data_IF_952375017564
#
_entry.id   IF_952375017564
#
_cell.length_a   1.000
_cell.length_b   1.000
_cell.length_c   1.000
_cell.angle_alpha   90.00
_cell.angle_beta   90.00
_cell.angle_gamma   90.00
#
_symmetry.space_group_name_H-M   'P 1'
#
loop_
_entity.id
_entity.type
_entity.pdbx_description
1 polymer ?
#
# COMPACT_ATOMS: atom_id res chain seq x y z
N UNK A 1 17.85 -0.97 -12.84
CA UNK A 1 16.42 -1.49 -14.13
C UNK A 1 15.68 -0.36 -13.53
N UNK A 2 15.10 -0.23 -14.94
CA UNK A 2 13.83 0.79 -14.82
C UNK A 2 12.40 0.17 -14.09
N UNK A 3 11.88 1.30 -13.11
CA UNK A 3 10.45 0.65 -12.84
C UNK A 3 9.32 1.25 -13.77
N UNK A 4 8.55 0.22 -14.51
CA UNK A 4 7.49 0.61 -15.10
C UNK A 4 6.44 0.92 -14.77
N UNK A 5 5.86 1.59 -15.70
CA UNK A 5 4.57 2.51 -15.15
C UNK A 5 3.36 2.06 -14.75
N UNK A 6 3.62 0.48 -15.32
CA UNK A 6 2.44 -0.20 -14.64
C UNK A 6 2.52 -0.97 -13.65
N UNK A 7 3.95 -0.51 -12.77
CA UNK A 7 3.89 -1.69 -11.63
C UNK A 7 3.13 -0.75 -10.26
N UNK A 8 2.73 -1.34 -8.85
CA UNK A 8 2.34 -0.81 -7.63
C UNK A 8 3.70 -0.73 -7.09
N UNK A 9 3.55 0.55 -5.91
CA UNK A 9 4.38 0.49 -5.49
C UNK A 9 4.01 1.09 -3.73
N UNK A 10 4.10 0.01 -2.92
CA UNK A 10 3.73 0.18 -1.79
C UNK A 10 4.39 0.45 -0.53
N UNK A 11 3.54 0.99 -0.12
CA UNK A 11 3.85 1.87 1.59
C UNK A 11 4.28 0.61 2.85
N UNK A 12 4.77 1.23 3.69
CA UNK A 12 4.92 0.19 4.26
C UNK A 12 3.93 -0.29 5.35
N UNK A 13 2.46 -0.02 5.35
CA UNK A 13 1.69 -0.28 6.01
C UNK A 13 0.72 -1.29 5.61
N UNK A 14 0.07 -1.15 4.61
CA UNK A 14 -0.18 -2.10 3.52
C UNK A 14 0.09 -3.90 3.64
N UNK A 15 1.79 -3.64 3.35
CA UNK A 15 2.59 -5.26 3.50
C UNK A 15 2.59 -5.33 4.98
N UNK A 16 3.10 -4.70 6.13
CA UNK A 16 3.15 -5.01 7.09
C UNK A 16 2.26 -6.12 8.34
N UNK A 17 0.86 -5.33 7.74
CA UNK A 17 -0.30 -5.86 7.95
C UNK A 17 -0.98 -6.87 7.58
N UNK A 18 -0.68 -6.58 6.08
CA UNK A 18 -0.97 -8.59 5.48
C UNK A 18 -0.38 -9.45 6.01
N UNK A 19 1.36 -9.07 5.93
CA UNK A 19 2.21 -10.11 6.36
C UNK A 19 1.69 -10.67 7.55
N UNK A 20 1.25 -9.62 8.99
CA UNK A 20 0.98 -10.11 9.98
C UNK A 20 -0.16 -10.71 10.83
N UNK A 21 -1.42 -10.44 9.33
CA UNK A 21 -2.21 -11.41 10.07
C UNK A 21 -2.27 -12.85 8.93
N UNK A 22 -1.05 -12.56 7.57
CA UNK A 22 -1.58 -14.19 7.10
C UNK A 22 -1.78 -13.69 5.96
N UNK A 23 -2.08 -12.64 5.38
CA UNK A 23 -2.56 -12.13 4.51
C UNK A 23 -2.01 -11.84 2.94
N UNK A 24 -0.78 -11.43 3.18
CA UNK A 24 0.52 -11.23 1.78
C UNK A 24 0.54 -11.66 1.04
N UNK A 25 -0.30 -13.28 0.60
CA UNK A 25 -0.97 -14.16 -0.28
C UNK A 25 -1.76 -13.02 -1.33
N UNK A 26 -2.55 -12.06 -0.44
CA UNK A 26 -3.47 -11.97 -1.35
C UNK A 26 -3.46 -11.09 -1.97
N UNK A 27 -2.24 -10.08 -1.58
CA UNK A 27 -1.73 -8.84 -2.23
C UNK A 27 -1.18 -9.02 -3.39
N UNK A 28 0.08 -10.56 -3.83
CA UNK A 28 0.22 -11.02 -4.61
C UNK A 28 -0.72 -11.54 -5.62
N UNK A 29 -1.89 -11.94 -5.30
CA UNK A 29 -3.19 -12.10 -6.26
C UNK A 29 -3.35 -11.75 -6.88
N UNK A 30 -3.68 -10.08 -6.12
CA UNK A 30 -4.65 -9.33 -6.66
C UNK A 30 -3.64 -7.90 -7.58
N UNK A 31 -2.21 -8.13 -7.52
CA UNK A 31 -0.99 -7.54 -8.12
C UNK A 31 -1.26 -8.20 -9.53
N UNK A 32 -1.85 -9.52 -10.01
CA UNK A 32 -2.29 -10.22 -10.67
C UNK A 32 -0.89 -10.29 -12.04
N UNK A 33 0.11 -10.37 -11.80
CA UNK A 33 1.61 -10.14 -12.72
C UNK A 33 1.64 -8.80 -13.02
N UNK A 34 1.49 -8.01 -11.98
CA UNK A 34 2.10 -6.21 -12.28
C UNK A 34 2.96 -6.64 -11.77
N UNK A 35 4.40 -5.71 -11.59
CA UNK A 35 5.51 -5.91 -10.84
C UNK A 35 4.93 -4.87 -9.38
N UNK A 36 5.74 -5.45 -8.58
CA UNK A 36 5.49 -4.76 -6.99
C UNK A 36 6.92 -3.79 -6.59
N UNK A 37 6.49 -3.08 -6.30
CA UNK A 37 8.15 -2.55 -5.75
C UNK A 37 8.08 -1.39 -4.51
N UNK A 38 9.26 -1.82 -3.30
CA UNK A 38 9.20 -0.83 -2.55
C UNK A 38 10.49 0.04 -2.53
N UNK A 39 10.21 1.06 -2.19
CA UNK A 39 12.00 2.01 -1.86
C UNK A 39 12.51 1.40 -0.89
N UNK A 40 13.34 1.67 -0.93
CA UNK A 40 14.83 1.46 0.24
C UNK A 40 14.35 1.94 1.67
N UNK A 41 13.46 3.07 2.04
CA UNK A 41 12.99 3.33 2.96
C UNK A 41 12.01 2.51 3.53
N UNK A 42 10.95 1.76 2.82
CA UNK A 42 10.10 0.92 3.44
C UNK A 42 10.69 -0.56 3.85
N UNK A 43 11.61 -0.49 2.59
CA UNK A 43 12.45 -1.42 3.16
C UNK A 43 13.03 -1.72 4.55
N UNK A 44 13.68 -0.81 4.80
CA UNK A 44 14.30 -0.49 6.21
C UNK A 44 12.96 -0.31 7.46
N UNK A 45 11.99 0.29 7.36
CA UNK A 45 10.25 0.38 8.08
C UNK A 45 9.98 -1.18 8.26
N UNK A 46 10.47 -2.09 7.22
CA UNK A 46 10.07 -3.49 7.12
C UNK A 46 10.91 -3.88 7.79
N UNK A 47 12.37 -3.74 7.90
CA UNK A 47 13.63 -4.57 8.55
C UNK A 47 13.16 -4.11 10.37
N UNK A 48 12.93 -2.88 10.56
CA UNK A 48 12.61 -2.19 12.00
C UNK A 48 11.40 -3.00 13.02
N UNK A 49 10.43 -3.49 11.96
CA UNK A 49 9.11 -3.83 11.85
C UNK A 49 9.11 -6.04 12.35
N UNK A 50 9.78 -5.83 11.16
CA UNK A 50 10.25 -7.50 11.56
C UNK A 50 10.95 -8.40 12.74
N UNK A 51 12.17 -7.36 13.36
CA UNK A 51 12.77 -7.63 14.71
C UNK A 51 11.60 -7.60 15.76
N UNK A 52 10.19 -6.80 15.72
CA UNK A 52 9.27 -6.85 16.54
C UNK A 52 8.48 -7.78 16.17
N UNK A 53 7.96 -8.10 15.33
CA UNK A 53 6.85 -9.11 14.59
C UNK A 53 7.76 -9.86 13.26
N UNK A 54 8.19 -11.08 13.87
CA UNK A 54 8.43 -12.20 12.71
C UNK A 54 7.86 -12.17 11.36
N UNK A 55 6.65 -12.48 11.45
CA UNK A 55 5.78 -12.33 10.64
C UNK A 55 5.77 -11.58 9.37
N UNK A 56 6.43 -10.20 10.03
CA UNK A 56 6.70 -9.36 8.50
C UNK A 56 8.02 -9.40 7.73
N UNK A 57 8.46 -10.72 8.69
CA UNK A 57 9.84 -10.96 7.24
C UNK A 57 9.65 -11.70 6.56
N UNK A 58 8.42 -12.14 5.81
CA UNK A 58 7.70 -12.69 4.92
C UNK A 58 7.94 -11.88 3.83
N UNK A 59 7.53 -10.22 4.29
CA UNK A 59 7.46 -9.38 3.34
C UNK A 59 8.77 -9.25 2.36
N UNK A 60 10.11 -9.42 3.18
CA UNK A 60 11.16 -8.98 2.97
C UNK A 60 11.57 -10.20 1.93
N UNK A 61 11.74 -11.53 2.40
CA UNK A 61 11.72 -12.78 1.46
C UNK A 61 11.22 -13.10 0.36
N UNK A 62 9.88 -12.34 0.26
CA UNK A 62 9.14 -12.60 -1.13
C UNK A 62 9.70 -12.10 -2.02
N UNK A 63 10.04 -13.14 -3.36
CA UNK A 63 10.48 -13.06 -4.58
C UNK A 63 10.08 -12.14 -5.54
N UNK A 64 8.58 -11.68 -5.20
CA UNK A 64 7.88 -11.16 -6.09
C UNK A 64 7.58 -9.19 -5.55
N UNK A 65 8.34 -9.03 -4.50
CA UNK A 65 8.66 -7.52 -4.20
C UNK A 65 10.21 -7.14 -4.26
N UNK A 66 10.02 -6.16 -5.30
CA UNK A 66 11.59 -5.70 -5.59
C UNK A 66 11.84 -4.81 -5.28
N UNK A 67 13.00 -4.66 -4.49
CA UNK A 67 13.33 -3.10 -3.16
C UNK A 67 13.57 -2.54 -4.90
N UNK A 68 13.61 -1.02 -4.80
CA UNK A 68 13.99 -0.12 -5.64
C UNK A 68 15.48 0.94 -4.94
N UNK A 69 16.25 0.49 -5.31
CA UNK A 69 17.40 1.76 -4.83
C UNK A 69 17.72 2.91 -5.55
N UNK A 70 17.10 4.02 -5.58
CA UNK A 70 17.62 4.98 -7.03
C UNK A 70 18.32 5.99 -6.35
N UNK A 71 19.88 6.20 -6.78
CA UNK A 71 20.63 7.19 -6.72
C UNK A 71 20.53 8.73 -8.17
N UNK A 72 19.47 8.45 -8.78
CA UNK A 72 18.91 9.51 -9.55
C UNK A 72 18.55 10.62 -9.00
N UNK A 73 19.45 11.65 -10.02
CA UNK A 73 19.19 13.20 -9.17
C UNK A 73 17.33 13.74 -9.36
N UNK A 74 17.02 13.27 -10.23
CA UNK A 74 15.55 12.93 -10.20
C UNK A 74 14.56 12.21 -9.16
N UNK A 75 15.37 11.38 -8.97
CA UNK A 75 14.24 11.18 -7.12
C UNK A 75 15.14 11.26 -6.18
N UNK A 76 16.32 11.43 -5.97
CA UNK A 76 17.13 12.42 -4.92
C UNK A 76 15.63 13.29 -4.43
N UNK A 77 15.87 14.64 -5.66
CA UNK A 77 15.10 15.65 -5.94
C UNK A 77 13.54 15.78 -5.19
N UNK A 78 13.29 14.85 -5.84
CA UNK A 78 11.09 14.34 -5.08
C UNK A 78 11.19 13.93 -3.89
N UNK A 79 12.02 13.09 -3.73
CA UNK A 79 12.14 12.22 -2.28
C UNK A 79 12.42 13.47 -1.32
N UNK A 80 13.65 14.45 -1.49
CA UNK A 80 13.80 15.81 -0.58
C UNK A 80 12.46 16.97 -0.63
N UNK A 81 12.27 16.84 -1.77
CA UNK A 81 10.68 17.49 -1.43
C UNK A 81 9.37 17.25 -0.56
N UNK A 82 9.40 16.06 -1.25
CA UNK A 82 8.51 15.24 -0.01
C UNK A 82 8.44 14.85 1.63
N UNK A 83 9.96 14.66 1.31
CA UNK A 83 10.74 14.90 3.29
C UNK A 83 10.30 16.27 3.47
N UNK A 84 10.63 17.08 2.96
CA UNK A 84 10.28 18.55 3.59
C UNK A 84 8.96 19.00 3.69
N UNK A 85 7.97 18.39 3.44
CA UNK A 85 6.23 18.14 3.83
C UNK A 85 5.68 17.19 4.16
N UNK A 86 6.47 15.81 4.57
CA UNK A 86 6.04 15.19 5.36
C UNK A 86 7.01 14.73 6.82
N UNK A 87 8.11 15.27 6.87
CA UNK A 87 8.29 14.30 7.66
C UNK A 87 8.33 15.35 9.23
N UNK A 88 7.99 15.01 9.66
CA UNK A 88 8.28 15.91 11.35
C UNK A 88 8.68 14.90 12.54
N UNK A 89 10.21 14.92 13.34
CA UNK A 89 11.08 13.97 13.98
C UNK A 89 10.92 12.44 13.30
N UNK A 90 11.50 12.60 12.33
CA UNK A 90 11.93 11.11 11.42
C UNK A 90 11.31 9.95 11.00
N UNK A 91 9.67 10.38 11.25
CA UNK A 91 8.34 9.56 10.54
C UNK A 91 8.12 10.31 9.49
N UNK A 92 7.44 9.07 8.58
CA UNK A 92 6.69 9.18 7.17
C UNK A 92 7.83 9.47 6.34
N UNK A 93 9.47 8.42 6.33
CA UNK A 93 10.61 8.40 5.59
C UNK A 93 9.79 6.98 4.43
N UNK A 94 9.49 6.06 4.65
CA UNK A 94 9.06 5.27 3.74
C UNK A 94 8.14 6.05 2.57
N UNK A 95 6.91 6.75 3.31
CA UNK A 95 5.80 7.42 2.48
C UNK A 95 6.40 8.64 1.32
N UNK A 96 7.73 8.76 1.38
CA UNK A 96 8.48 9.79 0.71
C UNK A 96 9.53 8.93 0.00
N UNK A 97 9.85 7.81 -0.23
CA UNK A 97 10.14 7.34 -1.08
C UNK A 97 8.87 6.80 -1.83
N UNK A 98 7.57 6.18 -1.50
CA UNK A 98 6.81 5.64 -2.55
C UNK A 98 6.44 6.96 -3.39
N UNK A 99 6.34 8.37 -2.27
CA UNK A 99 5.79 9.04 -3.59
C UNK A 99 6.81 9.67 -4.72
N UNK A 100 8.02 9.55 -3.76
CA UNK A 100 8.91 9.31 -4.96
C UNK A 100 8.92 8.76 -6.56
N UNK A 101 8.66 7.82 -6.05
CA UNK A 101 8.63 6.47 -7.10
C UNK A 101 7.55 6.84 -7.97
N UNK A 102 6.34 7.54 -7.15
CA UNK A 102 4.98 7.32 -7.89
C UNK A 102 5.78 8.90 -8.62
N UNK A 103 6.24 9.81 -8.43
CA UNK A 103 6.05 10.75 -9.58
C UNK A 103 7.33 10.76 -10.29
N UNK A 104 8.18 10.41 -10.28
CA UNK A 104 9.71 9.56 -10.89
C UNK A 104 9.14 8.49 -12.20
N UNK A 105 8.38 7.69 -12.26
CA UNK A 105 8.13 6.83 -12.63
C UNK A 105 6.95 6.61 -13.41
N UNK A 106 5.79 7.09 -13.06
CA UNK A 106 4.32 7.18 -13.16
C UNK A 106 3.82 5.96 -12.99
N UNK A 107 4.44 5.23 -11.73
CA UNK A 107 3.98 4.13 -11.52
C UNK A 107 2.06 4.26 -10.43
N UNK A 108 1.88 3.38 -9.94
CA UNK A 108 0.51 3.34 -9.16
C UNK A 108 0.85 3.55 -7.75
N UNK A 109 0.57 3.98 -6.82
CA UNK A 109 1.09 4.04 -5.17
C UNK A 109 0.03 3.99 -4.44
N UNK A 110 0.30 2.67 -3.05
CA UNK A 110 -0.95 1.89 -2.36
C UNK A 110 -0.15 3.02 -1.41
N UNK A 111 -1.03 3.66 -0.37
CA UNK A 111 -0.70 4.72 0.42
C UNK A 111 -2.07 4.83 1.31
N UNK A 112 -2.19 4.17 2.51
CA UNK A 112 -3.74 4.43 3.45
C UNK A 112 -3.32 5.50 4.00
N UNK A 113 -2.28 6.33 4.67
CA UNK A 113 -2.25 7.48 5.54
C UNK A 113 -3.15 8.89 4.57
N UNK A 114 -4.25 9.58 5.35
CA UNK A 114 -4.43 10.62 4.83
C UNK A 114 -3.54 11.48 4.22
N UNK A 115 -2.42 11.99 5.09
CA UNK A 115 -2.10 12.57 4.53
C UNK A 115 -0.70 12.88 3.36
N UNK A 116 -0.03 11.60 3.07
CA UNK A 116 0.53 11.61 1.64
C UNK A 116 -0.15 11.13 1.44
N UNK A 117 -1.37 10.88 1.06
CA UNK A 117 -2.31 10.26 -0.20
C UNK A 117 -3.04 11.58 -0.66
N UNK A 118 -3.24 12.31 0.19
CA UNK A 118 -3.55 13.98 -0.24
C UNK A 118 -2.84 14.33 -1.04
N UNK A 119 -1.26 14.68 -0.47
CA UNK A 119 0.07 15.05 -1.50
C UNK A 119 -0.21 14.36 -2.36
N UNK A 120 -0.40 13.10 -2.99
CA UNK A 120 0.17 12.32 -3.86
C UNK A 120 -0.96 12.89 -4.87
N UNK A 121 -2.13 13.02 -4.60
CA UNK A 121 -3.57 13.74 -5.65
C UNK A 121 -3.04 14.83 -5.55
N UNK A 122 -2.67 15.86 -4.83
CA UNK A 122 -2.36 17.47 -4.76
C UNK A 122 -1.21 17.36 -6.45
N UNK A 123 -0.34 16.33 -6.03
CA UNK A 123 0.71 15.83 -7.31
C UNK A 123 0.29 15.44 -8.29
N UNK A 124 -1.00 15.08 -8.54
CA UNK A 124 -1.20 14.24 -9.64
C UNK A 124 -0.84 13.11 -9.79
N UNK A 125 -0.45 12.51 -8.80
CA UNK A 125 0.55 11.19 -8.60
C UNK A 125 -1.10 10.08 -8.64
N UNK A 126 -0.61 8.68 -9.33
CA UNK A 126 -1.42 8.01 -9.27
C UNK A 126 -1.51 7.08 -8.05
N UNK A 127 -2.51 7.75 -7.24
CA UNK A 127 -2.48 7.02 -5.74
C UNK A 127 -3.72 6.17 -5.83
N UNK A 128 -3.65 4.92 -4.99
CA UNK A 128 -4.86 4.05 -4.08
C UNK A 128 -4.97 3.85 -3.25
N UNK A 129 -5.50 2.82 -2.01
CA UNK A 129 -5.29 2.74 -0.98
C UNK A 129 -6.34 1.38 -0.84
N UNK A 130 -5.49 0.71 0.58
CA UNK A 130 -6.49 -0.79 0.37
C UNK A 130 -7.54 -1.16 0.25
N UNK A 131 -8.77 0.03 0.82
CA UNK A 131 -9.95 -0.10 0.46
C UNK A 131 -10.16 -0.02 -0.73
N UNK A 132 -10.03 0.64 -1.58
CA UNK A 132 -10.56 0.74 -2.94
C UNK A 132 -9.90 -0.65 -3.64
N UNK A 133 -8.22 -0.85 -3.54
CA UNK A 133 -8.12 -2.11 -3.90
C UNK A 133 -8.74 -3.53 -3.86
N UNK A 134 -9.56 -3.95 -2.56
CA UNK A 134 -10.41 -5.00 -2.09
C UNK A 134 -11.55 -4.65 -3.06
N UNK A 135 -12.16 -3.10 -3.38
CA UNK A 135 -13.28 -3.37 -4.04
C UNK A 135 -13.52 -3.41 -5.17
N UNK A 136 -12.13 -3.08 -6.10
CA UNK A 136 -11.69 -3.38 -7.21
C UNK A 136 -11.65 -5.05 -7.49
N UNK A 137 -11.07 -5.93 -6.28
CA UNK A 137 -10.84 -7.53 -6.29
C UNK A 137 -12.14 -8.20 -6.32
N UNK A 138 -13.32 -7.24 -5.37
CA UNK A 138 -14.82 -7.75 -5.61
C UNK A 138 -15.34 -7.74 -7.31
N UNK A 139 -15.27 -6.16 -7.96
CA UNK A 139 -15.75 -6.28 -9.22
C UNK A 139 -15.34 -6.93 -10.23
N UNK A 140 -13.78 -7.46 -9.76
CA UNK A 140 -13.46 -8.28 -10.97
C UNK A 140 -13.62 -9.33 -10.63
N UNK A 141 -14.58 -10.03 -9.44
CA UNK A 141 -14.76 -11.22 -9.20
C UNK A 141 -13.50 -12.08 -8.82
N UNK A 142 -12.50 -11.20 -8.50
CA UNK A 142 -11.04 -12.42 -7.97
C UNK A 142 -11.52 -12.59 -6.32
N UNK A 143 -12.30 -11.61 -5.64
CA UNK A 143 -12.31 -11.88 -4.05
C UNK A 143 -13.80 -11.90 -3.99
N UNK A 144 -14.42 -12.70 -3.10
CA UNK A 144 -16.37 -12.73 -2.64
C UNK A 144 -16.22 -11.43 -1.80
N UNK A 145 -17.15 -10.55 -1.49
CA UNK A 145 -17.48 -10.03 -0.50
C UNK A 145 -17.40 -10.26 0.75
N UNK A 146 -17.56 -11.83 0.67
CA UNK A 146 -17.55 -12.20 2.57
C UNK A 146 -16.08 -12.43 2.58
N UNK A 147 -14.96 -13.13 1.42
CA UNK A 147 -13.55 -13.05 1.84
C UNK A 147 -12.91 -11.56 2.50
N UNK A 148 -13.79 -10.56 1.45
CA UNK A 148 -12.90 -9.39 1.80
C UNK A 148 -13.13 -8.64 3.21
N UNK A 149 -14.87 -8.98 3.43
CA UNK A 149 -15.41 -8.57 4.98
C UNK A 149 -14.39 -9.52 6.06
N UNK A 150 -14.13 -10.70 6.15
CA UNK A 150 -13.11 -11.42 7.15
C UNK A 150 -11.95 -10.83 6.92
N UNK A 151 -10.94 -10.70 6.06
CA UNK A 151 -9.77 -9.95 5.53
C UNK A 151 -9.44 -8.71 6.37
N UNK A 152 -10.97 -7.51 6.04
CA UNK A 152 -10.81 -6.62 6.50
C UNK A 152 -10.85 -6.79 8.61
N UNK A 153 -11.78 -7.70 8.41
CA UNK A 153 -12.07 -7.72 9.99
C UNK A 153 -10.52 -8.32 10.84
N UNK A 154 -9.71 -9.32 10.26
CA UNK A 154 -8.62 -9.71 10.39
C UNK A 154 -7.50 -8.05 10.51
N UNK A 155 -7.65 -7.46 9.62
CA UNK A 155 -6.38 -6.17 9.49
C UNK A 155 -6.79 -5.22 10.59
N UNK A 156 -7.78 -5.16 10.96
CA UNK A 156 -8.47 -4.57 11.92
C UNK A 156 -8.39 -5.20 13.13
N UNK A 157 -8.05 -6.45 13.61
CA UNK A 157 -7.94 -7.10 14.79
C UNK A 157 -5.98 -6.92 15.11
N UNK A 158 -5.01 -6.33 13.69
CA UNK A 158 -4.25 -6.39 13.76
C UNK A 158 -3.95 -5.18 13.55
N UNK A 159 -4.75 -4.18 14.27
CA UNK A 159 -4.53 -2.44 15.05
C UNK A 159 -4.38 -1.77 13.60
N UNK A 160 -4.49 -2.50 12.52
CA UNK A 160 -4.54 -1.93 11.27
C UNK A 160 -5.73 -0.28 10.87
N UNK A 161 -5.51 0.64 10.62
CA UNK A 161 -6.34 1.64 10.67
C UNK A 161 -7.54 1.61 9.40
N UNK A 162 -8.35 0.90 9.82
CA UNK A 162 -9.31 1.24 8.35
C UNK A 162 -10.33 2.15 8.41
N UNK A 163 -10.94 3.02 7.92
CA UNK A 163 -12.45 3.84 7.61
C UNK A 163 -13.54 3.43 8.41
N UNK A 164 -13.50 1.89 8.90
CA UNK A 164 -14.85 1.36 9.71
C UNK A 164 -14.35 0.75 10.86
N UNK A 165 -15.40 0.06 11.72
CA UNK A 165 -14.83 -0.76 12.85
C UNK A 165 -14.91 -2.71 12.13
N UNK A 166 -15.17 -3.53 12.58
CA UNK A 166 -15.34 -4.86 12.75
C UNK A 166 -16.47 -5.09 12.03
N UNK A 167 -17.11 -5.95 11.35
CA UNK A 167 -18.36 -5.83 10.53
C UNK A 167 -18.60 -4.91 9.36
N UNK A 168 -18.22 -3.47 9.16
CA UNK A 168 -18.54 -2.47 8.43
C UNK A 168 -17.91 -2.40 7.18
N UNK A 169 -17.47 -3.55 6.29
CA UNK A 169 -16.47 -2.97 5.05
C UNK A 169 -17.72 -2.91 4.35
N UNK A 170 -18.93 -4.15 4.72
CA UNK A 170 -19.91 -3.58 3.32
C UNK A 170 -20.22 -2.48 3.70
N UNK A 171 -21.48 -1.97 4.65
CA UNK A 171 -22.08 -0.64 4.48
C UNK A 171 -21.07 0.27 4.54
N UNK A 172 -20.01 0.37 4.77
CA UNK A 172 -19.05 1.54 4.42
C UNK A 172 -18.77 1.54 3.13
N UNK A 173 -18.53 0.22 2.40
CA UNK A 173 -17.80 0.42 0.83
C UNK A 173 -19.64 0.71 0.13
N UNK A 174 -21.00 0.51 0.55
CA UNK A 174 -22.05 0.89 0.08
C UNK A 174 -22.28 2.50 0.18
N UNK A 175 -22.56 2.78 1.41
CA UNK A 175 -22.42 3.98 2.23
C UNK A 175 -21.41 5.48 0.95
N UNK A 176 -20.30 5.01 0.66
CA UNK A 176 -19.33 5.39 -0.31
C UNK A 176 -19.66 5.54 -1.42
N UNK A 177 -20.48 4.51 -1.74
CA UNK A 177 -20.41 4.35 -3.33
C UNK A 177 -19.30 3.70 -3.78
N UNK A 178 -18.26 2.80 -3.31
CA UNK A 178 -16.99 2.01 -3.85
C UNK A 178 -17.36 0.91 -4.22
N UNK A 179 -18.86 -0.08 -3.84
CA UNK A 179 -19.40 -0.73 -4.69
C UNK A 179 -20.56 -0.62 -4.27
N UNK A 180 -21.41 -1.05 -5.39
CA UNK A 180 -22.89 -0.83 -5.61
C UNK A 180 -23.50 -2.70 -5.14
N UNK A 181 -24.96 -2.53 -5.49
CA UNK A 181 -25.27 -4.20 -5.10
C UNK A 181 -25.11 -4.70 -6.07
N UNK A 182 -25.01 -4.49 -7.51
CA UNK A 182 -24.73 -5.46 -8.18
C UNK A 182 -23.23 -6.29 -8.47
N UNK A 183 -22.51 -5.37 -7.72
CA UNK A 183 -21.13 -6.24 -6.76
C UNK A 183 -20.98 -7.04 -6.17
N UNK A 184 -21.83 -7.36 -5.13
CA UNK A 184 -22.19 -7.92 -4.07
C UNK A 184 -22.73 -9.50 -4.68
#
# INVERSE_FOLDING_TARGET
MTVPDSAWVFDTGPLRHFAAQGWLGVLRFLAGGRPVYIPDSVERELNDAADRLSAVRQTLDADWIHVHRSTSFEYVEAFSRYRDRLVAGGKNVGECGVLAMGEVYGCEIVVDDATPRRIAEESGLKVTATVPVLCEAVRAKKLTIAMVEELADHLLQGEYFLPFGPGGFRRHVLENGLLDYGDL
#
